data_IF_094681330354
#
_entry.id   IF_094681330354
#
_cell.length_a   1.000
_cell.length_b   1.000
_cell.length_c   1.000
_cell.angle_alpha   90.00
_cell.angle_beta   90.00
_cell.angle_gamma   90.00
#
_symmetry.space_group_name_H-M   'P 1'
#
loop_
_entity.id
_entity.type
_entity.pdbx_description
1 polymer ?
#
# COMPACT_ATOMS: atom_id res chain seq x y z
N UNK A 1 26.39 -11.06 -23.32
CA UNK A 1 26.30 -9.95 -24.42
C UNK A 1 24.24 -9.67 -24.17
N UNK A 2 23.71 -10.30 -23.36
CA UNK A 2 22.37 -10.37 -23.54
C UNK A 2 22.01 -9.92 -22.28
N UNK A 3 22.74 -9.72 -21.33
CA UNK A 3 21.47 -9.79 -19.69
C UNK A 3 21.71 -7.86 -20.15
N UNK A 4 22.54 -6.86 -20.76
CA UNK A 4 22.53 -5.77 -20.33
C UNK A 4 21.56 -4.56 -21.53
N UNK A 5 20.81 -5.51 -22.29
CA UNK A 5 19.60 -4.95 -23.03
C UNK A 5 18.59 -5.01 -22.00
N UNK A 6 17.96 -5.65 -21.52
CA UNK A 6 16.95 -6.29 -20.51
C UNK A 6 16.29 -5.21 -19.95
N UNK A 7 16.55 -4.25 -18.93
CA UNK A 7 16.04 -3.05 -18.24
C UNK A 7 15.88 -2.09 -18.94
N UNK A 8 16.72 -1.46 -20.14
CA UNK A 8 16.41 -0.87 -20.89
C UNK A 8 15.67 -0.98 -21.91
N UNK A 9 14.95 -2.61 -22.61
CA UNK A 9 14.17 -2.95 -23.14
C UNK A 9 12.65 -2.53 -22.51
N UNK A 10 12.40 -3.14 -21.06
CA UNK A 10 11.47 -2.91 -20.16
C UNK A 10 10.99 -1.46 -20.05
N UNK A 11 12.07 -0.59 -20.14
CA UNK A 11 12.31 0.83 -20.15
C UNK A 11 11.22 1.16 -21.27
N UNK A 12 12.07 1.04 -22.15
CA UNK A 12 11.33 1.21 -23.65
C UNK A 12 9.70 1.06 -24.11
N UNK A 13 9.53 0.01 -23.38
CA UNK A 13 7.87 -0.90 -23.13
C UNK A 13 6.87 0.10 -22.54
N UNK A 14 7.72 0.20 -21.24
CA UNK A 14 6.59 1.32 -20.13
C UNK A 14 6.41 2.37 -20.74
N UNK A 15 7.82 3.05 -20.99
CA UNK A 15 6.79 4.84 -21.82
C UNK A 15 6.18 4.69 -22.34
N UNK A 16 5.93 3.85 -23.50
CA UNK A 16 4.92 4.09 -24.48
C UNK A 16 3.35 3.89 -23.49
N UNK A 17 3.29 3.23 -22.43
CA UNK A 17 2.09 2.85 -21.71
C UNK A 17 1.60 4.16 -21.24
N UNK A 18 0.40 4.78 -20.93
CA UNK A 18 -0.06 5.84 -20.25
C UNK A 18 0.04 5.23 -18.44
N UNK A 19 -0.53 6.16 -17.64
CA UNK A 19 -0.42 5.43 -16.44
C UNK A 19 -1.75 5.07 -16.54
N UNK A 20 -3.11 5.50 -16.67
CA UNK A 20 -4.25 5.29 -16.24
C UNK A 20 -4.63 4.06 -16.25
N UNK A 21 -4.18 2.68 -17.44
CA UNK A 21 -4.77 1.29 -17.59
C UNK A 21 -4.31 1.00 -15.99
N UNK A 22 -3.33 0.77 -15.32
CA UNK A 22 -2.62 0.43 -14.62
C UNK A 22 -3.55 0.94 -13.31
N UNK A 23 -4.05 2.15 -13.36
CA UNK A 23 -5.50 2.45 -12.06
C UNK A 23 -6.74 1.13 -12.36
N UNK A 24 -6.90 1.04 -13.47
CA UNK A 24 -7.91 -0.11 -14.00
C UNK A 24 -7.97 -1.38 -13.53
N UNK A 25 -6.62 -1.65 -14.21
CA UNK A 25 -5.87 -3.01 -13.65
C UNK A 25 -5.81 -3.33 -11.90
N UNK A 26 -5.68 -2.15 -11.30
CA UNK A 26 -5.05 -2.25 -10.21
C UNK A 26 -6.84 -2.26 -9.14
N UNK A 27 -7.52 -1.66 -10.10
CA UNK A 27 -9.22 -2.00 -9.10
C UNK A 27 -9.70 -3.25 -9.80
N UNK A 28 -9.06 -3.91 -10.29
CA UNK A 28 -9.91 -4.92 -10.70
C UNK A 28 -9.70 -5.75 -9.86
N UNK A 29 -8.86 -6.48 -8.78
CA UNK A 29 -8.84 -7.29 -7.72
C UNK A 29 -9.90 -7.04 -6.16
N UNK A 30 -9.99 -6.03 -6.18
CA UNK A 30 -11.15 -5.03 -5.77
C UNK A 30 -12.48 -5.27 -5.71
N UNK A 31 -12.41 -4.80 -6.99
CA UNK A 31 -13.89 -5.37 -7.75
C UNK A 31 -14.57 -6.66 -7.92
N UNK A 32 -13.72 -7.63 -8.50
CA UNK A 32 -13.74 -8.65 -7.99
C UNK A 32 -14.12 -9.87 -6.51
N UNK A 33 -13.13 -9.20 -5.53
CA UNK A 33 -13.18 -9.05 -4.18
C UNK A 33 -15.03 -8.94 -3.85
N UNK A 34 -15.28 -7.42 -4.12
CA UNK A 34 -16.83 -7.13 -4.24
C UNK A 34 -18.06 -7.85 -4.54
N UNK A 35 -17.65 -8.32 -6.13
CA UNK A 35 -18.34 -9.08 -6.71
C UNK A 35 -18.86 -10.52 -5.62
N UNK A 36 -17.64 -11.32 -5.38
CA UNK A 36 -17.32 -12.59 -4.40
C UNK A 36 -18.70 -12.07 -3.55
N UNK A 37 -18.05 -11.05 -2.46
CA UNK A 37 -18.96 -10.66 -1.65
C UNK A 37 -20.76 -10.78 -1.83
N UNK A 38 -21.28 -9.80 -3.40
CA UNK A 38 -22.44 -10.11 -3.58
C UNK A 38 -23.44 -11.00 -3.90
N UNK A 39 -22.29 -11.92 -4.59
CA UNK A 39 -22.43 -13.10 -5.20
C UNK A 39 -22.71 -14.12 -3.70
N UNK A 40 -22.14 -13.89 -2.50
CA UNK A 40 -22.26 -14.79 -0.95
C UNK A 40 -21.41 -16.02 -1.46
N UNK A 41 -19.86 -15.47 -2.40
CA UNK A 41 -18.95 -16.90 -2.49
C UNK A 41 -17.84 -15.98 -1.50
N UNK A 42 -18.05 -15.72 -0.59
CA UNK A 42 -16.39 -15.37 0.40
C UNK A 42 -16.33 -16.19 1.66
N UNK A 43 -17.56 -17.02 1.89
CA UNK A 43 -17.72 -18.17 3.34
C UNK A 43 -18.63 -17.51 4.09
N UNK A 44 -17.91 -18.22 5.34
CA UNK A 44 -18.64 -18.09 6.72
C UNK A 44 -18.58 -16.72 7.15
N UNK A 45 -17.63 -15.86 7.23
CA UNK A 45 -17.96 -14.61 7.95
C UNK A 45 -16.91 -13.72 6.63
N UNK A 46 -18.41 -13.36 5.72
CA UNK A 46 -17.65 -12.37 4.31
C UNK A 46 -17.02 -10.60 4.84
N UNK A 47 -17.76 -10.08 6.06
CA UNK A 47 -17.04 -9.32 6.37
C UNK A 47 -15.67 -9.42 6.51
N UNK A 48 -15.37 -10.36 7.52
CA UNK A 48 -14.36 -10.42 7.82
C UNK A 48 -13.10 -10.71 6.83
N UNK A 49 -13.45 -11.43 5.88
CA UNK A 49 -12.93 -12.29 4.43
C UNK A 49 -12.37 -10.53 3.64
N UNK A 50 -13.37 -9.58 3.60
CA UNK A 50 -13.24 -8.46 2.85
C UNK A 50 -12.26 -7.70 3.62
N UNK A 51 -12.34 -7.55 5.18
CA UNK A 51 -10.95 -7.09 6.04
C UNK A 51 -9.83 -7.15 5.58
N UNK A 52 -9.79 -8.58 5.28
CA UNK A 52 -8.33 -9.36 5.70
C UNK A 52 -7.58 -9.04 4.06
N UNK A 53 -8.31 -8.92 3.10
CA UNK A 53 -8.05 -8.82 1.47
C UNK A 53 -8.03 -7.75 1.17
N UNK A 54 -8.67 -6.55 1.62
CA UNK A 54 -8.16 -5.19 1.40
C UNK A 54 -7.41 -5.21 2.46
N UNK A 55 -7.12 -5.16 3.12
CA UNK A 55 -5.85 -4.93 3.67
C UNK A 55 -4.97 -5.09 2.82
N UNK A 56 -4.43 -6.60 3.03
CA UNK A 56 -3.91 -7.29 2.02
C UNK A 56 -3.11 -6.69 0.52
N UNK A 57 -4.52 -6.59 0.04
CA UNK A 57 -4.05 -5.56 -1.18
C UNK A 57 -3.64 -4.40 -1.32
N UNK A 58 -3.87 -3.43 -0.13
CA UNK A 58 -3.09 -2.54 -0.41
C UNK A 58 -1.42 -2.45 0.18
N UNK A 59 -1.30 -3.49 0.78
CA UNK A 59 0.27 -3.94 1.81
C UNK A 59 0.56 -4.38 0.62
N UNK A 60 0.34 -4.89 -0.40
CA UNK A 60 1.14 -5.48 -1.69
C UNK A 60 1.31 -4.17 -2.79
N UNK A 61 0.03 -3.32 -2.92
CA UNK A 61 0.18 -2.16 -3.66
C UNK A 61 1.58 -1.28 -2.75
N UNK A 62 1.36 -0.74 -1.71
CA UNK A 62 2.71 -0.19 -0.98
C UNK A 62 3.76 -0.45 -1.41
N UNK A 63 4.35 -1.72 -1.10
CA UNK A 63 5.50 -2.77 -1.29
C UNK A 63 5.87 -2.57 -2.89
N UNK A 64 4.85 -2.64 -3.62
CA UNK A 64 4.72 -2.77 -5.24
C UNK A 64 5.42 -1.29 -5.61
N UNK A 65 4.67 -0.40 -4.75
CA UNK A 65 5.83 1.01 -5.09
C UNK A 65 7.12 1.12 -4.55
N UNK A 66 7.25 0.60 -3.26
CA UNK A 66 8.45 0.47 -2.89
C UNK A 66 9.71 0.03 -3.75
N UNK A 67 9.12 -1.32 -4.52
CA UNK A 67 9.55 -2.22 -5.26
C UNK A 67 10.31 -1.74 -6.40
N UNK A 68 9.52 -0.12 -6.97
CA UNK A 68 10.18 0.80 -8.12
C UNK A 68 11.60 0.78 -8.11
N UNK A 69 11.87 1.53 -6.99
CA UNK A 69 13.43 1.55 -6.96
C UNK A 69 14.52 0.38 -6.74
N UNK A 70 14.57 0.03 -6.57
CA UNK A 70 15.28 -1.41 -6.51
C UNK A 70 15.39 -1.63 -8.13
N UNK A 71 14.28 -1.94 -8.44
CA UNK A 71 13.98 -2.23 -10.22
C UNK A 71 14.75 -1.17 -10.76
N UNK A 72 14.86 0.30 -10.57
CA UNK A 72 15.60 1.15 -11.28
C UNK A 72 17.22 1.27 -10.68
N UNK A 73 17.56 1.19 -9.66
CA UNK A 73 19.29 0.92 -9.32
C UNK A 73 19.76 -0.14 -9.62
N UNK A 74 19.40 -1.66 -9.81
CA UNK A 74 19.63 -2.97 -9.87
C UNK A 74 19.92 -2.88 -11.38
N UNK A 75 18.32 -3.42 -11.68
CA UNK A 75 17.72 -3.33 -13.19
C UNK A 75 18.04 -2.79 -14.43
N UNK A 76 18.17 -1.36 -13.89
CA UNK A 76 17.81 -0.18 -14.00
C UNK A 76 16.70 0.32 -15.51
N UNK A 77 15.43 -0.46 -14.44
CA UNK A 77 14.10 -0.53 -15.14
C UNK A 77 13.47 0.51 -14.89
N UNK A 78 12.67 1.80 -15.77
CA UNK A 78 12.51 2.63 -14.99
C UNK A 78 10.62 3.23 -14.91
N UNK A 79 10.10 2.71 -13.87
CA UNK A 79 9.22 2.69 -13.62
C UNK A 79 8.38 3.83 -13.03
N UNK A 80 9.27 4.84 -12.82
CA UNK A 80 9.23 5.87 -11.83
C UNK A 80 7.79 6.65 -11.73
N UNK A 81 6.86 6.79 -13.06
CA UNK A 81 5.69 7.07 -13.45
C UNK A 81 4.72 6.28 -13.19
N UNK A 82 4.58 5.32 -12.78
CA UNK A 82 3.67 4.55 -11.94
C UNK A 82 3.52 4.43 -10.51
N UNK A 83 4.51 5.04 -9.85
CA UNK A 83 4.49 4.58 -8.47
C UNK A 83 3.46 5.75 -7.83
N UNK A 84 3.53 6.76 -7.91
CA UNK A 84 2.25 7.52 -8.10
C UNK A 84 0.66 6.76 -7.88
N UNK A 85 0.70 6.06 -9.18
CA UNK A 85 -0.57 5.33 -9.38
C UNK A 85 -0.52 4.03 -7.98
N UNK A 86 0.96 3.30 -8.05
CA UNK A 86 0.62 2.08 -7.23
C UNK A 86 0.19 3.07 -5.57
N UNK A 87 0.68 4.15 -5.06
CA UNK A 87 0.43 4.20 -4.03
C UNK A 87 -0.92 5.24 -3.73
N UNK A 88 -1.82 5.50 -4.56
CA UNK A 88 -3.37 6.15 -4.75
C UNK A 88 -3.73 4.83 -4.80
N UNK A 89 -3.24 3.74 -5.29
CA UNK A 89 -4.32 2.45 -5.53
C UNK A 89 -4.04 1.57 -3.93
N UNK A 90 -3.24 1.70 -3.43
CA UNK A 90 -2.24 1.08 -2.15
C UNK A 90 -3.81 2.39 -1.09
N UNK A 91 -3.40 3.44 -1.30
CA UNK A 91 -4.51 4.11 -0.46
C UNK A 91 -6.04 3.75 -0.88
N UNK A 92 -6.28 3.53 -2.05
CA UNK A 92 -7.80 3.77 -2.13
C UNK A 92 -8.14 2.13 -1.30
N UNK A 93 -7.58 1.01 -1.88
CA UNK A 93 -7.34 -0.10 -0.62
C UNK A 93 -7.46 -0.36 0.85
N UNK A 94 -6.79 0.96 1.60
CA UNK A 94 -6.89 1.03 2.96
C UNK A 94 -7.89 1.83 3.08
N UNK A 95 -8.58 2.69 2.42
CA UNK A 95 -9.92 3.26 2.81
C UNK A 95 -10.83 2.50 2.67
N UNK A 96 -10.91 1.48 1.84
CA UNK A 96 -11.58 0.71 1.91
C UNK A 96 -11.94 -0.19 2.92
N UNK A 97 -10.58 -0.88 2.94
CA UNK A 97 -10.46 -1.92 4.22
C UNK A 97 -10.95 -0.96 5.90
N UNK A 98 -10.53 -0.05 5.69
CA UNK A 98 -10.81 1.01 6.64
C UNK A 98 -12.78 1.16 6.64
N UNK A 99 -13.29 1.29 5.55
CA UNK A 99 -14.65 2.28 5.38
C UNK A 99 -15.44 0.28 6.24
N UNK A 100 -15.20 -0.70 5.39
CA UNK A 100 -15.64 -1.98 5.59
C UNK A 100 -15.35 -2.13 6.98
N UNK A 101 -14.43 -2.18 7.98
CA UNK A 101 -14.40 -2.15 9.34
C UNK A 101 -15.38 -1.28 9.61
N UNK A 102 -15.25 0.11 9.61
CA UNK A 102 -16.62 1.12 10.44
C UNK A 102 -17.97 0.84 9.86
N UNK A 103 -18.28 0.06 8.79
CA UNK A 103 -19.63 0.40 8.28
C UNK A 103 -20.44 -1.02 8.47
N UNK A 104 -19.55 -1.96 8.25
CA UNK A 104 -19.87 -3.16 8.33
C UNK A 104 -19.64 -4.25 9.49
N UNK A 105 -18.53 -4.20 10.26
CA UNK A 105 -18.05 -4.65 11.05
C UNK A 105 -18.71 -3.73 12.42
N UNK A 106 -17.95 -2.72 12.68
CA UNK A 106 -18.52 -1.60 13.76
C UNK A 106 -20.33 -0.73 13.18
N UNK A 107 -20.88 -0.87 12.20
CA UNK A 107 -22.24 -0.27 11.88
C UNK A 107 -22.48 0.77 11.65
N UNK A 108 -21.41 1.71 11.81
CA UNK A 108 -20.99 3.05 11.65
C UNK A 108 -21.57 3.14 13.56
N UNK A 109 -21.58 2.92 14.67
CA UNK A 109 -21.45 2.66 16.24
C UNK A 109 -20.20 4.43 16.69
N UNK A 110 -20.14 5.30 15.78
CA UNK A 110 -19.35 6.64 16.07
C UNK A 110 -18.66 6.56 17.25
N UNK A 111 -19.48 6.10 18.62
CA UNK A 111 -19.59 6.52 19.99
C UNK A 111 -18.46 4.78 20.32
N UNK A 112 -18.04 4.18 19.51
CA UNK A 112 -17.11 2.80 20.01
C UNK A 112 -16.30 2.81 20.17
N UNK A 113 -15.98 3.91 18.63
CA UNK A 113 -14.53 3.97 17.56
C UNK A 113 -13.43 4.17 18.26
N UNK A 114 -13.24 5.15 19.15
CA UNK A 114 -12.28 4.98 19.87
C UNK A 114 -12.03 4.02 21.39
N UNK A 115 -13.09 3.46 22.08
CA UNK A 115 -12.78 2.22 23.02
C UNK A 115 -12.71 0.79 21.97
N UNK A 116 -13.10 0.99 20.71
CA UNK A 116 -12.85 -0.42 19.91
C UNK A 116 -11.03 -0.48 19.60
N UNK A 117 -10.46 0.84 19.32
CA UNK A 117 -9.15 1.16 18.34
C UNK A 117 -8.13 1.25 19.55
N UNK A 118 -8.60 1.47 20.95
CA UNK A 118 -7.89 1.26 22.15
C UNK A 118 -7.88 0.04 22.74
N UNK A 119 -8.56 -0.81 22.91
CA UNK A 119 -8.53 -1.74 23.30
C UNK A 119 -7.83 -2.82 22.43
N UNK A 120 -7.87 -2.78 21.45
CA UNK A 120 -7.02 -3.85 20.16
C UNK A 120 -5.82 -3.15 19.48
N UNK A 121 -4.64 -3.49 20.28
CA UNK A 121 -3.34 -2.72 20.01
C UNK A 121 -3.21 -2.94 18.56
N UNK A 122 -3.73 -4.43 17.70
CA UNK A 122 -3.40 -4.14 16.16
C UNK A 122 -4.13 -3.29 15.41
N UNK A 123 -5.35 -2.65 15.89
CA UNK A 123 -6.61 -2.02 15.25
C UNK A 123 -5.65 -0.26 15.70
N UNK A 124 -5.03 -0.14 16.19
CA UNK A 124 -4.63 0.91 17.03
C UNK A 124 -2.90 1.19 16.08
N UNK A 125 -1.94 0.15 15.75
CA UNK A 125 -1.33 0.20 14.67
C UNK A 125 -1.66 0.37 13.31
N UNK A 126 -2.65 -0.04 12.74
CA UNK A 126 -3.03 -0.09 11.66
C UNK A 126 -4.04 0.88 11.01
N UNK A 127 -4.43 1.63 12.05
CA UNK A 127 -4.96 3.47 12.23
C UNK A 127 -4.05 4.00 12.05
N UNK A 128 -3.13 3.97 12.89
CA UNK A 128 -1.98 4.79 12.64
C UNK A 128 -1.43 4.92 10.92
N UNK A 129 -0.96 3.76 10.78
CA UNK A 129 -0.95 3.69 9.26
C UNK A 129 -1.50 4.10 8.36
N UNK A 130 -2.83 3.85 8.31
CA UNK A 130 -3.88 4.80 7.45
C UNK A 130 -3.91 6.60 7.60
N UNK A 131 -3.83 6.99 9.06
CA UNK A 131 -3.17 8.36 9.03
C UNK A 131 -2.21 8.79 8.66
N UNK A 132 -1.11 8.52 8.69
CA UNK A 132 -0.03 8.54 8.12
C UNK A 132 0.27 8.39 6.27
N UNK A 133 -0.80 7.66 6.12
CA UNK A 133 -0.94 7.49 4.34
C UNK A 133 -2.03 9.24 4.17
N UNK A 134 -2.94 9.36 4.49
CA UNK A 134 -3.65 10.36 4.32
C UNK A 134 -2.88 11.76 3.26
N UNK A 135 -2.17 12.20 4.56
CA UNK A 135 -1.54 13.20 4.04
C UNK A 135 -0.61 12.97 2.38
N UNK A 136 -0.33 12.12 2.48
CA UNK A 136 0.73 11.30 1.40
C UNK A 136 -0.58 11.29 0.10
N UNK A 137 -1.80 10.84 0.01
CA UNK A 137 -2.81 10.45 -0.80
C UNK A 137 -3.03 12.06 -0.91
N UNK A 138 -3.31 12.76 -0.40
CA UNK A 138 -3.72 14.40 -0.20
C UNK A 138 -3.31 15.21 -0.93
N UNK A 139 -1.44 14.88 -1.01
CA UNK A 139 -0.67 15.32 -1.70
C UNK A 139 -0.24 15.23 -2.86
N UNK A 140 -0.54 13.57 -3.39
CA UNK A 140 -0.04 13.20 -4.65
C UNK A 140 -0.95 13.47 -5.90
N UNK A 141 -0.61 15.00 -5.87
CA UNK A 141 -1.11 15.70 -6.97
C UNK A 141 0.01 17.09 -7.63
N UNK A 142 -0.16 17.38 -8.44
CA UNK A 142 1.25 18.49 -9.09
C UNK A 142 1.16 19.40 -8.22
N UNK A 143 -0.09 20.12 -8.20
CA UNK A 143 -0.06 21.72 -6.95
C UNK A 143 0.59 21.40 -6.03
N UNK A 144 0.10 20.66 -5.25
CA UNK A 144 0.61 20.12 -4.23
C UNK A 144 2.34 19.91 -4.14
N UNK A 145 2.83 19.92 -4.87
CA UNK A 145 4.35 19.79 -4.60
C UNK A 145 4.57 21.21 -4.94
N UNK A 146 3.92 21.71 -5.88
CA UNK A 146 4.33 23.54 -6.27
C UNK A 146 4.27 24.37 -5.25
N UNK A 147 3.05 24.39 -4.38
CA UNK A 147 2.88 24.31 -3.27
C UNK A 147 3.64 24.56 -1.70
N UNK A 148 4.07 23.55 -1.69
CA UNK A 148 4.61 22.78 -0.95
C UNK A 148 6.74 22.66 -0.98
N UNK A 149 6.57 22.87 -2.06
CA UNK A 149 7.88 22.73 -2.67
C UNK A 149 8.74 21.44 -2.59
N UNK A 150 9.58 20.75 -3.66
CA UNK A 150 9.85 19.46 -4.05
C UNK A 150 10.73 18.98 -2.48
N UNK A 151 11.31 19.45 -1.89
CA UNK A 151 12.05 19.15 -0.01
C UNK A 151 11.07 19.18 0.83
N UNK A 152 10.14 19.81 0.78
CA UNK A 152 9.20 19.44 2.12
C UNK A 152 7.70 18.44 1.65
N UNK A 153 7.89 18.41 0.52
CA UNK A 153 6.76 17.65 -0.26
C UNK A 153 7.50 16.23 -0.10
N UNK A 154 9.18 15.75 -0.32
CA UNK A 154 9.64 15.02 -0.46
C UNK A 154 9.89 14.24 1.21
N UNK A 155 9.50 15.36 2.24
CA UNK A 155 9.86 15.01 3.66
C UNK A 155 8.48 14.65 4.33
N UNK A 156 7.62 15.03 3.76
CA UNK A 156 6.36 14.34 4.21
C UNK A 156 5.95 13.00 3.73
N UNK A 157 6.33 12.77 2.52
CA UNK A 157 6.53 11.29 1.22
C UNK A 157 6.98 10.53 2.02
N UNK A 158 8.25 10.81 2.75
CA UNK A 158 9.12 9.30 3.82
C UNK A 158 8.38 9.14 4.46
N UNK A 159 7.24 9.36 5.09
CA UNK A 159 6.50 8.64 5.99
C UNK A 159 5.78 7.20 5.46
N UNK A 160 5.92 7.15 4.03
CA UNK A 160 5.17 5.97 3.61
C UNK A 160 6.53 4.71 4.42
N UNK A 161 7.38 5.20 4.66
CA UNK A 161 8.29 3.98 5.13
C UNK A 161 7.97 3.70 6.43
N UNK A 162 7.36 4.60 7.32
CA UNK A 162 6.58 4.32 8.33
C UNK A 162 5.34 3.50 8.26
N UNK A 163 4.25 3.94 7.18
CA UNK A 163 3.12 3.37 7.27
C UNK A 163 3.46 2.09 6.67
N UNK A 164 4.11 1.52 5.78
CA UNK A 164 4.59 0.07 5.44
C UNK A 164 4.66 -0.61 6.44
N UNK A 165 5.78 0.08 7.41
CA UNK A 165 6.41 -1.01 8.62
C UNK A 165 5.26 -1.46 9.47
N UNK A 166 4.51 -0.38 9.61
CA UNK A 166 2.96 -0.43 10.87
C UNK A 166 2.47 -1.31 9.75
N UNK A 167 1.64 -1.17 8.60
CA UNK A 167 1.21 -2.08 7.89
C UNK A 167 1.84 -3.50 8.50
N UNK A 168 3.07 -3.97 7.59
CA UNK A 168 3.54 -5.34 7.77
C UNK A 168 3.34 -5.64 9.24
N UNK A 169 3.57 -4.89 10.30
CA UNK A 169 2.87 -5.66 11.58
C UNK A 169 1.81 -5.68 12.07
N UNK A 170 0.88 -4.80 11.43
CA UNK A 170 -0.85 -4.76 11.61
C UNK A 170 -0.85 -6.00 11.16
N UNK A 171 -0.50 -6.48 10.06
CA UNK A 171 -0.83 -7.81 9.63
C UNK A 171 -0.67 -8.92 10.23
N UNK A 172 0.90 -9.10 10.55
CA UNK A 172 1.05 -10.55 11.87
C UNK A 172 0.13 -10.23 12.98
N UNK A 173 -0.25 -9.02 13.67
CA UNK A 173 -0.40 -8.88 14.85
C UNK A 173 -2.17 -9.27 14.81
N UNK A 174 -2.54 -9.44 13.60
CA UNK A 174 -3.92 -9.28 13.24
C UNK A 174 -4.66 -11.21 13.28
N UNK A 175 -3.44 -11.70 13.06
CA UNK A 175 -3.66 -13.01 12.91
C UNK A 175 -3.62 -13.74 13.84
N UNK A 176 -3.71 -14.86 14.29
CA UNK A 176 -3.95 -15.75 15.16
C UNK A 176 -2.52 -16.57 16.28
N UNK A 177 -1.89 -16.70 14.62
CA UNK A 177 -0.91 -17.67 14.69
C UNK A 177 -0.12 -16.98 13.35
N UNK A 178 1.20 -16.55 13.66
CA UNK A 178 1.93 -15.80 12.73
C UNK A 178 2.55 -16.64 11.30
N UNK A 179 1.73 -16.71 10.06
CA UNK A 179 2.00 -17.26 9.38
C UNK A 179 3.26 -17.17 8.62
N UNK A 180 3.56 -18.11 7.21
CA UNK A 180 4.47 -17.80 6.27
C UNK A 180 4.47 -16.62 5.61
N UNK A 181 2.87 -16.54 5.09
CA UNK A 181 2.56 -15.06 4.35
C UNK A 181 2.46 -13.96 4.91
N UNK A 182 2.39 -13.87 6.39
CA UNK A 182 2.28 -12.15 6.88
C UNK A 182 3.89 -11.86 7.22
N UNK A 183 4.51 -12.96 7.65
CA UNK A 183 5.80 -12.85 7.98
C UNK A 183 6.87 -12.64 6.61
N UNK A 184 6.34 -13.12 5.63
CA UNK A 184 6.94 -12.34 4.15
C UNK A 184 6.70 -11.54 4.06
N UNK A 185 5.52 -10.65 3.91
CA UNK A 185 4.99 -9.54 3.57
C UNK A 185 6.08 -8.66 4.69
N UNK A 186 6.05 -8.42 6.09
CA UNK A 186 6.74 -7.97 6.93
C UNK A 186 8.36 -7.79 6.83
N UNK A 187 9.17 -9.08 6.30
CA UNK A 187 9.74 -9.32 5.71
C UNK A 187 10.69 -8.10 4.68
N UNK A 188 9.89 -8.47 3.46
CA UNK A 188 9.51 -7.66 2.24
C UNK A 188 10.03 -6.17 2.78
N UNK A 189 8.43 -6.02 3.37
CA UNK A 189 9.06 -4.31 4.25
C UNK A 189 9.55 -3.51 4.75
N UNK A 190 10.62 -4.40 5.58
CA UNK A 190 11.97 -4.42 6.42
C UNK A 190 12.94 -4.14 5.43
N UNK A 191 13.09 -5.16 4.29
CA UNK A 191 14.15 -5.36 3.30
C UNK A 191 13.78 -4.17 2.72
N UNK A 192 13.17 -3.73 1.98
CA UNK A 192 12.59 -2.67 1.24
C UNK A 192 13.15 -1.13 1.75
N UNK A 193 12.92 -0.46 3.29
CA UNK A 193 12.87 0.26 3.62
C UNK A 193 14.29 0.25 4.43
N UNK A 194 14.84 -0.83 4.85
CA UNK A 194 16.47 -0.99 5.26
C UNK A 194 17.11 -0.71 3.93
N UNK A 195 16.82 -0.94 2.60
CA UNK A 195 17.54 -1.18 1.38
C UNK A 195 17.83 0.84 1.24
N UNK A 196 16.35 1.47 1.23
CA UNK A 196 16.44 3.06 1.29
C UNK A 196 17.19 3.95 1.82
N UNK A 197 17.63 3.53 3.32
CA UNK A 197 18.11 3.84 4.42
C UNK A 197 19.34 3.91 4.04
N UNK A 198 19.63 2.59 3.87
CA UNK A 198 21.50 2.33 3.32
C UNK A 198 21.68 3.03 2.14
N UNK A 199 20.83 3.59 0.86
CA UNK A 199 20.87 4.20 0.12
C UNK A 199 20.82 5.46 -0.04
N UNK A 200 20.08 6.44 0.70
CA UNK A 200 20.05 7.59 1.32
C UNK A 200 21.12 8.05 1.99
N UNK A 201 21.74 7.60 2.75
CA UNK A 201 23.14 7.64 3.20
C UNK A 201 24.36 7.95 2.45
N UNK A 202 24.16 7.14 1.18
CA UNK A 202 25.42 7.48 0.28
C UNK A 202 25.58 8.38 -0.25
N UNK A 203 24.88 9.39 0.37
CA UNK A 203 25.02 10.73 -0.44
C UNK A 203 24.70 12.44 -0.13
#
# INVERSE_FOLDING_TARGET
MAVAAFGPAVTGVARKVPAWPVYLIGMMPGAWLLYRAVAGQLGFDPVKTLELELGLLSLQFLLASLTISPLLRFFRINLLKFRKVLGLLAFGYIALHFLVWLTLDLQLRWTMIGAEIAKRPYLTVGFAAFVLLIPLAATSWQGAIRRLGAKAWGRLHRLVYVAVLLGGVHFVMQEKVWTVESLTYLGAAILLVGARFAWIRRW
#
